data_IF_521405614745
#
_entry.id   IF_521405614745
#
_cell.length_a   1.000
_cell.length_b   1.000
_cell.length_c   1.000
_cell.angle_alpha   90.00
_cell.angle_beta   90.00
_cell.angle_gamma   90.00
#
_symmetry.space_group_name_H-M   'P 1'
#
loop_
_entity.id
_entity.type
_entity.pdbx_description
1 polymer ?
#
# COMPACT_ATOMS: atom_id res chain seq x y z
N UNK A 1 36.87 0.83 29.33
CA UNK A 1 36.60 0.11 27.69
C UNK A 1 35.38 0.72 27.06
N UNK A 2 35.25 1.60 26.55
CA UNK A 2 33.73 1.27 25.93
C UNK A 2 33.50 0.53 25.09
N UNK A 3 32.09 -0.18 25.59
CA UNK A 3 31.38 -0.96 24.26
C UNK A 3 31.55 -0.34 22.91
N UNK A 4 32.13 -1.24 22.16
CA UNK A 4 31.94 -0.95 20.76
C UNK A 4 30.66 -1.35 20.37
N UNK A 5 29.13 -0.49 20.24
CA UNK A 5 27.84 -0.69 19.71
C UNK A 5 28.17 -1.44 18.63
N UNK A 6 28.01 -2.21 18.30
CA UNK A 6 27.51 -3.20 16.98
C UNK A 6 26.83 -2.24 16.35
N UNK A 7 27.85 -2.25 14.66
CA UNK A 7 27.08 -1.67 13.95
C UNK A 7 25.82 -1.76 13.36
N UNK A 8 25.73 -3.16 13.10
CA UNK A 8 24.02 -3.79 12.73
C UNK A 8 23.04 -3.29 14.25
N UNK A 9 23.34 -3.38 15.05
CA UNK A 9 22.56 -2.55 16.17
C UNK A 9 21.80 -1.42 16.35
N UNK A 10 22.36 -0.66 15.24
CA UNK A 10 22.50 0.64 15.42
C UNK A 10 21.85 0.84 14.24
N UNK A 11 21.84 0.09 12.98
CA UNK A 11 21.04 0.35 12.10
C UNK A 11 19.57 -0.37 12.35
N UNK A 12 19.80 -1.15 13.05
CA UNK A 12 18.46 -1.57 13.57
C UNK A 12 17.16 -0.75 13.97
N UNK A 13 17.75 -0.15 15.33
CA UNK A 13 17.04 1.06 16.00
C UNK A 13 17.47 1.66 15.68
N UNK A 14 17.74 2.40 14.50
CA UNK A 14 17.34 3.45 13.50
C UNK A 14 16.17 3.21 12.34
N UNK A 15 16.29 2.14 11.84
CA UNK A 15 14.85 1.56 11.04
C UNK A 15 14.05 1.00 11.80
N UNK A 16 13.72 1.06 13.04
CA UNK A 16 12.75 1.01 14.72
C UNK A 16 11.56 2.92 14.51
N UNK A 17 12.79 3.14 14.90
CA UNK A 17 12.64 4.21 14.72
C UNK A 17 11.73 5.44 13.43
N UNK A 18 11.94 4.68 12.25
CA UNK A 18 11.72 5.33 11.41
C UNK A 18 9.91 5.98 10.96
N UNK A 19 9.53 6.67 10.89
CA UNK A 19 8.11 6.99 10.44
C UNK A 19 7.95 6.78 9.17
N UNK A 20 7.09 5.55 8.55
CA UNK A 20 7.46 5.40 7.03
C UNK A 20 5.76 5.56 6.77
N UNK A 21 5.35 6.48 5.66
CA UNK A 21 4.49 6.74 4.43
C UNK A 21 5.00 6.37 3.20
N UNK A 22 3.57 5.52 2.36
CA UNK A 22 3.83 5.36 1.08
C UNK A 22 2.34 5.80 0.38
N UNK A 23 3.07 6.16 -0.61
CA UNK A 23 1.77 7.03 -1.13
C UNK A 23 1.82 7.16 -2.49
N UNK A 24 1.30 6.88 -3.80
CA UNK A 24 0.74 6.65 -4.75
C UNK A 24 1.39 8.12 -5.45
N UNK A 25 2.34 8.39 -7.05
CA UNK A 25 2.67 9.02 -7.59
C UNK A 25 1.65 9.76 -8.03
N UNK A 26 1.79 10.97 -8.54
CA UNK A 26 0.34 12.20 -9.41
C UNK A 26 0.12 11.12 -10.92
N UNK A 27 0.43 10.79 -11.56
CA UNK A 27 0.47 10.18 -12.39
C UNK A 27 -0.38 8.86 -12.29
N UNK A 28 0.03 7.67 -11.35
CA UNK A 28 -0.07 6.50 -11.10
C UNK A 28 -2.20 6.84 -11.00
N UNK A 29 -1.98 7.54 -9.83
CA UNK A 29 -3.64 8.25 -9.30
C UNK A 29 -4.35 8.86 -10.59
N UNK A 30 -3.71 9.88 -12.03
CA UNK A 30 -4.36 9.91 -12.70
C UNK A 30 -4.98 8.73 -13.97
N UNK A 31 -4.02 7.52 -13.43
CA UNK A 31 -4.30 6.24 -13.93
C UNK A 31 -5.42 5.92 -13.89
N UNK A 32 -5.07 5.26 -12.22
CA UNK A 32 -6.39 4.63 -11.73
C UNK A 32 -7.46 5.44 -12.02
N UNK A 33 -7.60 6.76 -11.79
CA UNK A 33 -9.19 7.44 -11.99
C UNK A 33 -9.13 7.29 -13.59
N UNK A 34 -8.60 7.49 -14.58
CA UNK A 34 -9.04 7.04 -15.61
C UNK A 34 -9.63 5.88 -16.24
N UNK A 35 -9.16 4.76 -14.94
CA UNK A 35 -9.53 2.99 -15.47
C UNK A 35 -10.58 3.20 -14.82
N UNK A 36 -11.22 3.55 -13.51
CA UNK A 36 -12.06 3.15 -12.74
C UNK A 36 -13.06 4.02 -12.23
N UNK A 37 -14.16 4.39 -12.27
CA UNK A 37 -15.44 5.01 -11.50
C UNK A 37 -15.27 4.90 -10.32
N UNK A 38 -15.76 5.94 -9.32
CA UNK A 38 -15.62 6.09 -8.18
C UNK A 38 -16.23 4.73 -7.28
N UNK A 39 -17.99 4.63 -7.80
CA UNK A 39 -18.45 3.27 -7.07
C UNK A 39 -17.80 1.73 -7.43
N UNK A 40 -16.80 1.20 -8.60
CA UNK A 40 -15.67 0.65 -9.22
C UNK A 40 -15.52 0.42 -7.56
N UNK A 41 -14.44 1.47 -7.41
CA UNK A 41 -13.08 1.79 -6.37
C UNK A 41 -13.97 1.38 -4.81
N UNK A 42 -14.50 2.20 -4.70
CA UNK A 42 -16.18 1.88 -3.34
C UNK A 42 -15.86 0.33 -2.66
N UNK A 43 -16.04 -0.61 -4.03
CA UNK A 43 -16.79 -2.21 -4.01
C UNK A 43 -15.35 -2.47 -3.75
N UNK A 44 -14.14 -2.23 -3.84
CA UNK A 44 -12.65 -2.90 -3.38
C UNK A 44 -12.10 -2.25 -2.58
N UNK A 45 -12.52 -1.22 -1.80
CA UNK A 45 -11.63 -0.37 -0.52
C UNK A 45 -12.76 0.54 0.11
N UNK A 46 -13.53 0.39 0.03
CA UNK A 46 -14.62 1.60 1.06
C UNK A 46 -14.70 2.99 0.49
N UNK A 47 -15.64 3.70 1.01
CA UNK A 47 -16.66 4.93 0.57
C UNK A 47 -15.09 6.20 0.93
N UNK A 48 -14.40 5.46 1.91
CA UNK A 48 -13.02 6.51 2.35
C UNK A 48 -11.93 6.58 1.32
N UNK A 49 -11.41 5.38 1.19
CA UNK A 49 -10.29 5.71 0.38
C UNK A 49 -10.50 5.60 -0.95
N UNK A 50 -11.67 4.89 -1.56
CA UNK A 50 -11.48 5.59 -2.99
C UNK A 50 -12.23 6.92 -3.54
N UNK A 51 -12.56 7.57 -2.48
CA UNK A 51 -12.74 8.56 -2.09
C UNK A 51 -11.48 9.43 -2.45
N UNK A 52 -10.68 9.25 -1.34
CA UNK A 52 -9.11 9.94 -1.48
C UNK A 52 -8.23 9.39 -2.73
N UNK A 53 -7.92 8.11 -3.39
CA UNK A 53 -7.72 8.26 -4.84
C UNK A 53 -8.35 8.96 -5.86
N UNK A 54 -9.66 9.17 -5.68
CA UNK A 54 -10.05 10.20 -6.55
C UNK A 54 -9.59 11.82 -7.03
N UNK A 55 -9.59 12.24 -5.49
CA UNK A 55 -9.50 13.18 -5.29
C UNK A 55 -7.93 13.25 -5.29
N UNK A 56 -7.09 12.31 -5.48
CA UNK A 56 -5.65 12.76 -5.85
C UNK A 56 -5.15 12.93 -4.47
N UNK A 57 -5.63 12.84 -3.28
CA UNK A 57 -5.34 13.31 -1.74
C UNK A 57 -3.92 12.40 -1.47
N UNK A 58 -3.09 12.95 -0.46
CA UNK A 58 -2.32 12.89 0.42
C UNK A 58 -2.67 11.31 0.80
N UNK A 59 -2.91 10.51 0.07
CA UNK A 59 -3.27 8.82 1.55
C UNK A 59 -1.96 8.04 1.65
N UNK A 60 -1.52 8.30 2.64
CA UNK A 60 -0.91 6.69 3.10
C UNK A 60 -1.71 5.58 2.79
N UNK A 61 -1.10 4.60 2.05
CA UNK A 61 -1.51 3.75 1.62
C UNK A 61 -1.04 2.40 2.63
N UNK A 62 -1.88 1.48 2.86
CA UNK A 62 -0.75 0.32 3.83
C UNK A 62 -0.75 -0.90 2.92
N UNK A 63 -0.26 -1.69 3.06
CA UNK A 63 0.10 -2.93 2.03
C UNK A 63 -0.89 -3.59 1.46
N UNK A 64 -1.94 -4.00 2.15
CA UNK A 64 -3.33 -4.51 2.01
C UNK A 64 -4.01 -3.89 0.80
N UNK A 65 -3.94 -2.29 0.62
CA UNK A 65 -4.23 -1.66 -0.40
C UNK A 65 -3.37 -1.54 -1.59
N UNK A 66 -1.80 -2.01 -1.09
CA UNK A 66 -1.37 -2.04 -2.34
C UNK A 66 -1.38 -3.40 -3.02
N UNK A 67 -1.90 -4.15 -2.16
CA UNK A 67 -1.97 -5.46 -3.07
C UNK A 67 -3.24 -5.36 -4.00
N UNK A 68 -4.26 -4.71 -3.07
CA UNK A 68 -5.53 -4.99 -4.24
C UNK A 68 -5.08 -3.72 -5.35
N UNK A 69 -4.55 -3.09 -5.30
CA UNK A 69 -4.12 -1.82 -6.54
C UNK A 69 -3.38 -2.65 -7.68
N UNK A 70 -2.76 -2.99 -7.04
CA UNK A 70 -1.70 -4.12 -8.00
C UNK A 70 -2.69 -5.52 -8.63
N UNK A 71 -3.57 -6.06 -7.53
CA UNK A 71 -4.39 -7.11 -8.56
C UNK A 71 -5.33 -6.26 -9.88
N UNK A 72 -5.81 -4.96 -9.80
CA UNK A 72 -6.55 -4.62 -10.26
C UNK A 72 -6.03 -3.62 -11.51
N UNK A 73 -5.10 -3.10 -11.14
CA UNK A 73 -4.27 -2.46 -12.09
C UNK A 73 -3.67 -3.41 -12.87
N UNK A 74 -2.96 -5.16 -12.86
CA UNK A 74 -2.69 -5.99 -13.31
C UNK A 74 -0.90 -5.46 -13.25
N UNK A 75 -0.24 -4.75 -11.84
CA UNK A 75 0.69 -4.53 -11.58
C UNK A 75 1.51 -5.87 -10.87
N UNK A 76 3.13 -6.16 -11.43
CA UNK A 76 3.68 -7.38 -10.16
C UNK A 76 3.78 -6.55 -8.84
N UNK A 77 3.43 -7.92 -8.71
CA UNK A 77 3.65 -7.82 -6.50
C UNK A 77 4.66 -8.75 -6.94
N UNK A 78 5.82 -8.12 -5.87
CA UNK A 78 6.97 -9.06 -5.11
C UNK A 78 6.44 -10.17 -4.99
N UNK A 79 7.57 -11.50 -5.41
CA UNK A 79 7.59 -12.63 -5.71
C UNK A 79 7.37 -13.43 -4.66
N UNK A 80 8.33 -12.61 -3.80
CA UNK A 80 8.74 -13.10 -2.09
C UNK A 80 7.84 -13.11 -1.40
N UNK A 81 6.53 -12.28 -1.59
CA UNK A 81 5.64 -11.92 -0.63
C UNK A 81 4.87 -13.29 -0.88
N UNK A 82 3.88 -14.36 0.11
CA UNK A 82 2.80 -15.08 0.34
C UNK A 82 1.67 -14.53 0.44
N UNK A 83 0.73 -14.47 -0.33
CA UNK A 83 -0.47 -13.50 0.10
C UNK A 83 -1.78 -14.52 -0.06
N UNK A 84 -1.92 -14.57 1.11
CA UNK A 84 -3.16 -15.74 1.52
C UNK A 84 -4.61 -14.79 0.87
N UNK A 85 -5.21 -15.20 -0.07
CA UNK A 85 -6.60 -14.67 0.29
C UNK A 85 -8.11 -15.95 0.82
N UNK A 86 -8.60 -15.44 1.73
CA UNK A 86 -10.24 -15.98 1.81
C UNK A 86 -11.11 -15.65 0.91
N UNK A 87 -12.01 -16.38 0.28
CA UNK A 87 -12.72 -16.14 -0.32
C UNK A 87 -13.75 -16.48 0.75
N UNK A 88 -14.94 -15.69 1.55
CA UNK A 88 -16.16 -16.37 2.38
C UNK A 88 -17.37 -16.66 0.96
N UNK A 89 -17.38 -17.38 0.35
CA UNK A 89 -18.16 -18.39 -0.36
C UNK A 89 -19.77 -18.06 0.49
N UNK A 90 -20.78 -16.74 0.14
CA UNK A 90 -21.51 -17.05 0.79
C UNK A 90 -22.49 -17.40 -0.91
N UNK A 91 -22.75 -19.01 0.17
CA UNK A 91 -23.67 -19.53 -0.37
C UNK A 91 -25.50 -18.70 0.01
#
# INVERSE_FOLDING_TARGET
MGRRKNFFTEKLEEIKKQKISIKLSPDVLSEINERYTLYQLEKVFGKKIAAQLKKGDDLNITLKTMYKLCRIMNWPFPSWFIVNVETENKD
#
